data_IF_899049553923
#
_entry.id   IF_899049553923
#
_cell.length_a   1.000
_cell.length_b   1.000
_cell.length_c   1.000
_cell.angle_alpha   90.00
_cell.angle_beta   90.00
_cell.angle_gamma   90.00
#
_symmetry.space_group_name_H-M   'P 1'
#
loop_
_entity.id
_entity.type
_entity.pdbx_description
1 polymer ?
#
# COMPACT_ATOMS: atom_id res chain seq x y z
N UNK A 1 29.44 29.84 -36.80
CA UNK A 1 30.48 28.50 -36.64
C UNK A 1 29.36 27.81 -36.20
N UNK A 2 28.92 26.70 -36.70
CA UNK A 2 29.27 25.38 -37.38
C UNK A 2 29.67 24.31 -36.10
N UNK A 3 28.88 23.46 -35.54
CA UNK A 3 28.66 22.35 -36.79
C UNK A 3 27.29 21.56 -35.93
N UNK A 4 26.63 21.41 -36.89
CA UNK A 4 25.12 20.04 -36.86
C UNK A 4 26.26 18.83 -36.78
N UNK A 5 25.65 17.74 -36.07
CA UNK A 5 25.63 16.29 -36.58
C UNK A 5 24.05 15.96 -36.22
N UNK A 6 23.11 15.24 -37.27
CA UNK A 6 22.24 14.12 -37.07
C UNK A 6 23.08 13.07 -37.20
N UNK A 7 22.46 11.92 -37.44
CA UNK A 7 22.06 10.79 -37.51
C UNK A 7 22.00 9.47 -36.46
N UNK A 8 20.65 9.38 -36.38
CA UNK A 8 20.17 8.38 -37.07
C UNK A 8 20.45 6.63 -36.81
N UNK A 9 19.28 5.93 -36.91
CA UNK A 9 18.96 3.98 -37.39
C UNK A 9 19.36 3.49 -35.88
N UNK A 10 18.71 3.18 -35.46
CA UNK A 10 18.40 1.10 -35.55
C UNK A 10 16.67 0.79 -35.16
N UNK A 11 15.83 0.83 -35.89
CA UNK A 11 14.95 0.26 -35.52
C UNK A 11 14.60 -1.39 -35.91
N UNK A 12 14.47 -2.10 -34.24
CA UNK A 12 14.91 -3.36 -33.96
C UNK A 12 13.21 -4.04 -33.97
N UNK A 13 13.09 -4.91 -35.08
CA UNK A 13 11.64 -5.70 -34.81
C UNK A 13 11.43 -7.12 -33.81
N UNK A 14 10.93 -6.39 -32.79
CA UNK A 14 10.63 -7.89 -31.97
C UNK A 14 9.58 -8.55 -32.36
N UNK A 15 9.93 -9.69 -33.07
CA UNK A 15 9.10 -11.11 -33.18
C UNK A 15 8.55 -11.39 -31.83
N UNK A 16 7.19 -11.43 -31.90
CA UNK A 16 6.48 -12.02 -30.99
C UNK A 16 6.50 -13.56 -31.00
N UNK A 17 7.23 -13.99 -29.91
CA UNK A 17 6.71 -15.83 -29.90
C UNK A 17 6.06 -15.93 -28.80
N UNK A 18 4.97 -16.28 -29.62
CA UNK A 18 3.42 -16.91 -28.36
C UNK A 18 3.76 -18.54 -28.08
N UNK A 19 4.31 -18.40 -27.15
CA UNK A 19 4.35 -19.75 -26.36
C UNK A 19 3.17 -20.17 -25.61
N UNK A 20 2.34 -20.52 -25.90
CA UNK A 20 0.89 -20.97 -24.84
C UNK A 20 1.14 -22.98 -24.52
N UNK A 21 1.28 -23.41 -23.40
CA UNK A 21 1.31 -24.89 -22.74
C UNK A 21 0.40 -24.78 -21.65
N UNK A 22 -0.81 -24.94 -21.42
CA UNK A 22 -1.63 -25.51 -20.44
C UNK A 22 -1.29 -26.23 -19.65
N UNK A 23 -1.86 -26.53 -18.41
CA UNK A 23 -0.84 -27.89 -17.28
C UNK A 23 -1.71 -28.76 -16.88
N UNK A 24 -0.45 -29.66 -17.08
CA UNK A 24 -0.71 -31.32 -16.86
C UNK A 24 0.56 -31.83 -15.85
N UNK A 25 -0.05 -32.33 -14.58
CA UNK A 25 -0.73 -33.41 -13.97
C UNK A 25 -1.47 -33.23 -12.65
N UNK A 26 -2.97 -33.80 -12.96
CA UNK A 26 -3.85 -34.34 -11.74
C UNK A 26 -3.31 -35.81 -11.46
N UNK A 27 -2.54 -36.46 -10.40
CA UNK A 27 -3.14 -37.69 -10.03
C UNK A 27 -3.44 -38.12 -8.42
N UNK A 28 -4.44 -38.09 -8.27
CA UNK A 28 -5.12 -39.35 -8.14
C UNK A 28 -5.01 -40.10 -6.78
N UNK A 29 -6.08 -39.74 -5.69
CA UNK A 29 -6.04 -40.95 -4.94
C UNK A 29 -6.74 -42.18 -5.59
N UNK A 30 -6.98 -43.35 -5.16
CA UNK A 30 -7.78 -43.63 -3.63
C UNK A 30 -7.37 -45.29 -3.53
N UNK A 31 -7.94 -46.27 -2.56
CA UNK A 31 -9.46 -46.42 -2.23
C UNK A 31 -8.82 -46.92 -0.39
N UNK A 32 -10.79 -46.57 -0.19
CA UNK A 32 -10.73 -47.20 1.22
C UNK A 32 -11.21 -48.97 0.96
N UNK A 33 -11.13 -49.53 1.94
CA UNK A 33 -11.12 -51.06 2.28
C UNK A 33 -11.83 -51.25 3.76
N UNK A 34 -13.19 -51.44 4.01
CA UNK A 34 -13.56 -52.20 4.57
C UNK A 34 -13.45 -52.88 5.76
N UNK A 35 -14.34 -52.76 6.70
CA UNK A 35 -14.52 -53.60 8.03
C UNK A 35 -13.28 -55.03 8.20
N UNK A 36 -13.57 -55.30 9.57
CA UNK A 36 -14.03 -56.37 10.79
C UNK A 36 -14.07 -56.19 12.16
N UNK A 37 -14.91 -57.14 12.37
CA UNK A 37 -14.61 -57.18 14.17
C UNK A 37 -14.24 -57.41 14.83
N UNK A 38 -14.40 -57.57 16.27
CA UNK A 38 -13.97 -58.14 17.43
C UNK A 38 -13.50 -59.22 17.26
N UNK A 39 -12.42 -59.36 18.99
CA UNK A 39 -12.47 -60.48 19.96
C UNK A 39 -12.42 -60.13 21.27
N UNK A 40 -13.50 -60.12 21.87
CA UNK A 40 -13.82 -60.60 23.02
C UNK A 40 -12.82 -60.30 23.96
N UNK A 41 -13.34 -60.60 25.19
CA UNK A 41 -12.96 -61.12 26.63
C UNK A 41 -11.89 -60.48 27.60
N UNK A 42 -11.94 -59.58 28.53
CA UNK A 42 -12.90 -60.20 29.84
C UNK A 42 -11.57 -60.97 31.32
N UNK A 43 -11.42 -61.28 32.21
CA UNK A 43 -11.83 -60.65 33.57
C UNK A 43 -10.49 -60.26 33.98
N UNK A 44 -10.55 -59.50 35.37
CA UNK A 44 -11.63 -59.09 36.33
C UNK A 44 -10.97 -59.30 37.91
N UNK A 45 -11.28 -58.44 38.53
CA UNK A 45 -10.46 -57.99 39.98
C UNK A 45 -10.65 -59.40 40.70
N UNK A 46 -9.49 -59.10 41.88
CA UNK A 46 -9.79 -59.87 42.81
C UNK A 46 -9.05 -58.98 44.26
N UNK A 47 -9.92 -58.70 45.15
CA UNK A 47 -9.63 -58.17 46.68
C UNK A 47 -9.23 -59.39 47.01
N UNK A 48 -8.72 -59.68 48.67
CA UNK A 48 -8.80 -60.58 49.50
C UNK A 48 -7.68 -60.31 50.56
N UNK A 49 -7.92 -59.56 51.49
CA UNK A 49 -7.45 -59.41 52.57
C UNK A 49 -6.72 -60.87 53.61
N UNK A 50 -5.44 -60.35 54.40
CA UNK A 50 -5.59 -61.25 55.65
C UNK A 50 -4.05 -61.80 56.07
N UNK A 51 -3.50 -60.82 57.07
CA UNK A 51 -2.52 -61.68 58.22
C UNK A 51 -1.91 -60.97 58.33
N UNK A 52 -0.87 -60.30 59.30
CA UNK A 52 0.22 -59.87 60.11
C UNK A 52 0.48 -61.16 61.29
N UNK A 53 1.95 -61.23 61.85
CA UNK A 53 2.85 -60.79 61.97
C UNK A 53 4.52 -60.51 61.93
N UNK A 54 5.36 -59.74 62.41
CA UNK A 54 6.83 -60.67 62.75
C UNK A 54 8.15 -60.02 61.74
N UNK A 55 9.19 -59.47 61.83
CA UNK A 55 10.02 -59.70 62.69
C UNK A 55 11.40 -58.62 63.24
N UNK A 56 11.67 -57.78 64.00
CA UNK A 56 12.62 -56.97 64.30
C UNK A 56 14.13 -57.32 62.74
N UNK A 57 14.53 -56.11 62.80
CA UNK A 57 16.12 -55.67 62.12
C UNK A 57 16.10 -54.51 61.70
N UNK A 58 16.88 -53.71 62.68
CA UNK A 58 17.85 -53.45 63.04
C UNK A 58 19.07 -52.67 62.20
N UNK A 59 19.11 -51.23 61.86
CA UNK A 59 20.13 -51.12 60.56
C UNK A 59 20.26 -49.64 60.31
N UNK A 60 20.92 -49.34 61.32
CA UNK A 60 21.64 -48.16 61.08
C UNK A 60 21.53 -47.12 59.68
N UNK A 61 20.31 -46.10 60.00
CA UNK A 61 20.60 -44.74 58.45
C UNK A 61 21.65 -44.26 58.77
N UNK A 62 22.11 -44.27 57.77
CA UNK A 62 23.43 -43.70 57.36
C UNK A 62 22.73 -42.36 56.29
N UNK A 63 22.99 -40.86 57.38
CA UNK A 63 22.17 -40.30 56.62
C UNK A 63 23.29 -39.76 55.48
N UNK A 64 23.32 -40.46 54.62
CA UNK A 64 23.56 -39.07 53.27
C UNK A 64 22.74 -38.40 52.68
N UNK A 65 22.87 -36.93 53.14
CA UNK A 65 22.28 -36.05 52.28
C UNK A 65 22.18 -36.31 50.70
N UNK A 66 20.50 -37.11 50.15
CA UNK A 66 19.83 -37.04 48.94
C UNK A 66 20.09 -35.74 48.25
N UNK A 67 21.53 -35.35 47.46
CA UNK A 67 21.63 -34.49 46.37
C UNK A 67 21.40 -34.69 45.23
N UNK A 68 20.55 -35.98 45.06
CA UNK A 68 19.20 -35.70 43.92
C UNK A 68 18.01 -34.99 43.48
N UNK A 69 17.55 -34.55 44.90
CA UNK A 69 16.62 -33.89 44.82
C UNK A 69 16.48 -32.30 44.30
N UNK A 70 18.26 -31.77 44.35
CA UNK A 70 18.49 -30.40 43.70
C UNK A 70 18.90 -30.77 41.93
N UNK A 71 18.82 -31.86 41.27
CA UNK A 71 19.07 -32.15 40.00
C UNK A 71 18.32 -32.62 39.14
N UNK A 72 16.51 -32.57 39.77
CA UNK A 72 15.35 -32.53 39.15
C UNK A 72 14.73 -31.15 39.61
N UNK A 73 15.21 -29.94 39.78
CA UNK A 73 14.31 -28.55 39.41
C UNK A 73 14.61 -28.40 38.24
N UNK A 74 13.08 -28.60 37.22
CA UNK A 74 13.38 -27.80 35.85
C UNK A 74 13.89 -26.50 35.58
N UNK A 75 14.09 -26.41 34.75
CA UNK A 75 15.11 -25.45 34.51
C UNK A 75 13.91 -24.30 34.54
N UNK A 76 13.81 -23.17 34.87
CA UNK A 76 12.34 -21.80 35.26
C UNK A 76 12.41 -21.67 33.37
N UNK A 77 11.25 -21.99 33.13
CA UNK A 77 10.36 -21.48 31.62
C UNK A 77 10.90 -19.74 31.09
N UNK A 78 11.74 -19.97 30.21
CA UNK A 78 12.34 -18.76 29.57
C UNK A 78 11.62 -17.28 29.71
N UNK A 79 12.18 -16.71 30.84
CA UNK A 79 11.32 -15.30 31.03
C UNK A 79 10.20 -14.58 29.65
N UNK A 80 9.80 -14.21 29.60
CA UNK A 80 8.95 -13.54 28.49
C UNK A 80 9.36 -12.29 28.54
N UNK A 81 9.62 -11.66 27.28
CA UNK A 81 10.64 -10.39 27.40
C UNK A 81 9.60 -9.43 27.49
N UNK A 82 9.81 -8.06 28.76
CA UNK A 82 9.04 -7.68 28.97
C UNK A 82 8.67 -6.57 27.93
N UNK A 83 7.96 -5.36 27.96
CA UNK A 83 7.20 -4.80 27.15
C UNK A 83 8.27 -3.30 26.78
N UNK A 84 9.38 -3.20 27.58
CA UNK A 84 10.41 -2.33 27.96
C UNK A 84 11.66 -2.54 26.90
N UNK A 85 11.86 -4.29 26.81
CA UNK A 85 13.00 -5.41 26.32
C UNK A 85 12.52 -4.94 24.99
N UNK A 86 11.01 -5.25 24.40
CA UNK A 86 10.56 -5.53 23.38
C UNK A 86 10.72 -3.93 22.80
N UNK A 87 10.62 -2.95 23.25
CA UNK A 87 10.30 -1.50 22.21
C UNK A 87 12.25 -1.22 22.33
N UNK A 88 12.61 -1.66 23.14
CA UNK A 88 14.30 -1.25 22.97
C UNK A 88 14.86 -2.33 21.85
N UNK A 89 13.99 -3.32 22.06
CA UNK A 89 14.80 -4.29 20.53
C UNK A 89 14.60 -3.82 19.43
N UNK A 90 13.51 -3.20 19.33
CA UNK A 90 12.93 -2.77 18.32
C UNK A 90 13.20 -1.39 18.07
N UNK A 91 13.59 -0.69 18.56
CA UNK A 91 14.53 0.62 18.11
C UNK A 91 15.60 0.22 17.65
N UNK A 92 16.58 -0.62 18.27
CA UNK A 92 17.46 -1.19 18.15
C UNK A 92 17.67 -1.25 16.09
N UNK A 93 16.92 -2.39 16.27
CA UNK A 93 16.89 -3.19 14.68
C UNK A 93 16.71 -1.75 13.83
N UNK A 94 15.56 -0.39 14.04
CA UNK A 94 15.50 0.54 13.56
C UNK A 94 16.94 1.10 13.02
N UNK A 95 17.31 1.69 13.96
CA UNK A 95 18.74 2.16 14.07
C UNK A 95 19.71 1.83 12.91
N UNK A 96 19.73 -0.36 13.35
CA UNK A 96 20.65 -0.86 12.60
C UNK A 96 20.22 -1.27 10.95
N UNK A 97 19.30 -0.94 10.76
CA UNK A 97 18.46 -0.40 9.42
C UNK A 97 19.05 0.70 8.61
N UNK A 98 19.62 1.62 9.58
CA UNK A 98 19.74 3.52 9.04
C UNK A 98 18.43 4.24 9.39
N UNK A 99 17.77 3.15 10.00
CA UNK A 99 16.15 4.27 10.14
C UNK A 99 16.73 5.40 11.61
N UNK A 100 15.69 6.63 11.58
CA UNK A 100 15.75 7.66 12.88
C UNK A 100 14.41 7.63 13.69
N UNK A 101 13.07 6.82 13.31
CA UNK A 101 12.22 6.63 14.19
C UNK A 101 12.05 6.36 15.43
N UNK A 102 11.80 7.53 16.58
CA UNK A 102 11.99 6.89 18.20
C UNK A 102 10.23 6.54 17.91
N UNK A 103 11.12 4.73 18.83
CA UNK A 103 9.78 3.98 18.83
C UNK A 103 9.14 4.49 20.05
N UNK A 104 7.56 4.48 19.96
CA UNK A 104 6.44 5.16 21.15
C UNK A 104 6.58 3.82 21.75
N UNK A 105 5.60 2.61 20.84
CA UNK A 105 5.21 1.35 21.50
C UNK A 105 6.21 -0.04 20.65
N UNK A 106 5.60 -1.02 20.56
CA UNK A 106 6.37 -2.13 20.35
C UNK A 106 6.07 -3.70 20.66
N UNK A 107 5.66 -4.61 19.81
CA UNK A 107 5.18 -5.41 20.52
C UNK A 107 5.75 -6.96 19.41
N UNK A 108 6.33 -8.22 20.17
CA UNK A 108 6.76 -9.01 19.26
C UNK A 108 5.98 -10.54 18.91
N UNK A 109 5.15 -9.96 17.44
CA UNK A 109 3.93 -11.28 17.75
C UNK A 109 4.50 -12.52 17.35
N UNK A 110 5.88 -12.63 17.12
CA UNK A 110 6.57 -14.19 17.26
C UNK A 110 7.61 -14.41 16.49
N UNK A 111 8.00 -15.49 15.48
CA UNK A 111 9.57 -15.38 14.93
C UNK A 111 8.59 -16.01 13.45
N UNK A 112 9.78 -15.84 12.66
CA UNK A 112 9.79 -16.25 11.60
C UNK A 112 9.90 -17.64 11.57
N UNK A 113 10.16 -18.20 9.61
CA UNK A 113 10.23 -19.53 9.26
C UNK A 113 11.53 -19.91 9.96
N UNK A 114 12.64 -19.39 9.85
CA UNK A 114 14.46 -19.33 10.42
C UNK A 114 14.43 -18.84 11.94
N UNK A 115 13.36 -18.69 12.34
CA UNK A 115 13.28 -18.12 14.20
C UNK A 115 13.78 -17.31 14.48
N UNK A 116 13.35 -16.21 13.73
CA UNK A 116 14.58 -14.70 13.74
C UNK A 116 13.22 -14.09 14.52
N UNK A 117 12.89 -13.25 15.55
CA UNK A 117 11.78 -12.32 16.20
C UNK A 117 11.27 -11.80 15.39
N UNK A 118 10.44 -11.37 15.47
CA UNK A 118 9.54 -10.32 14.31
C UNK A 118 9.20 -9.58 15.34
N UNK A 119 9.18 -8.12 15.02
CA UNK A 119 8.63 -6.94 16.20
C UNK A 119 7.83 -6.49 14.66
N UNK A 120 7.07 -5.57 15.83
CA UNK A 120 6.12 -4.25 14.74
C UNK A 120 6.36 -3.05 16.17
N UNK A 121 6.37 -2.41 15.39
CA UNK A 121 6.84 -0.84 15.85
C UNK A 121 6.12 0.45 15.72
N UNK A 122 5.74 1.09 16.51
CA UNK A 122 5.20 2.39 16.11
C UNK A 122 6.34 3.36 16.65
N UNK A 123 5.71 4.75 15.29
CA UNK A 123 6.98 5.36 15.68
C UNK A 123 6.28 7.20 16.52
N UNK A 124 6.79 7.67 16.75
CA UNK A 124 6.54 8.97 17.32
C UNK A 124 5.93 9.74 16.30
N UNK A 125 6.68 9.78 14.97
CA UNK A 125 5.96 10.18 13.52
C UNK A 125 6.35 9.36 12.81
N UNK A 126 5.88 9.51 11.17
CA UNK A 126 5.81 8.54 10.38
C UNK A 126 5.48 7.43 10.51
N UNK A 127 5.61 6.88 9.58
CA UNK A 127 4.87 5.14 9.40
C UNK A 127 5.38 4.53 10.80
N UNK A 128 4.65 3.52 11.22
CA UNK A 128 5.43 2.29 11.98
C UNK A 128 6.23 1.07 10.89
N UNK A 129 6.92 0.35 11.43
CA UNK A 129 7.21 -1.03 10.47
C UNK A 129 7.23 -2.41 11.33
N UNK A 130 7.00 -3.51 10.78
CA UNK A 130 7.18 -4.17 11.33
C UNK A 130 8.91 -5.27 10.81
N UNK A 131 9.69 -5.38 11.44
CA UNK A 131 10.94 -5.46 11.63
C UNK A 131 11.29 -7.43 11.94
N UNK A 132 12.44 -7.58 11.22
CA UNK A 132 12.59 -9.03 11.40
C UNK A 132 14.18 -8.63 11.95
N UNK A 133 14.49 -9.53 12.90
CA UNK A 133 16.04 -9.51 13.78
C UNK A 133 17.17 -10.51 12.91
N UNK A 134 16.63 -10.48 11.74
CA UNK A 134 17.59 -11.18 10.72
C UNK A 134 19.56 -9.82 10.54
N UNK A 135 20.05 -10.95 9.85
CA UNK A 135 21.37 -9.82 9.67
C UNK A 135 22.08 -10.13 8.16
N UNK A 136 21.70 -8.42 7.88
CA UNK A 136 20.98 -7.42 7.88
C UNK A 136 19.46 -7.71 8.52
N UNK A 137 18.91 -6.76 9.46
CA UNK A 137 17.90 -6.69 9.45
C UNK A 137 16.82 -6.28 8.10
N UNK A 138 15.42 -7.19 8.36
CA UNK A 138 14.82 -6.63 7.03
C UNK A 138 13.31 -5.91 8.20
N UNK A 139 13.17 -4.94 7.03
CA UNK A 139 12.15 -3.73 7.67
C UNK A 139 11.24 -3.69 6.88
N UNK A 140 9.82 -3.91 7.01
CA UNK A 140 8.65 -2.95 6.12
C UNK A 140 7.55 -2.62 6.75
N UNK A 141 7.26 -1.51 5.93
CA UNK A 141 6.69 -0.15 6.04
C UNK A 141 5.06 -0.65 6.08
N UNK A 142 4.80 -0.58 7.08
CA UNK A 142 3.11 -0.38 7.42
C UNK A 142 2.25 -0.06 6.07
N UNK A 143 2.55 1.35 6.18
CA UNK A 143 1.69 1.82 5.44
C UNK A 143 1.57 1.37 4.07
N UNK A 144 3.32 0.72 3.13
CA UNK A 144 3.11 -0.15 1.88
C UNK A 144 2.52 -1.65 2.35
N UNK A 145 2.45 -2.31 3.40
CA UNK A 145 2.33 -3.40 3.50
C UNK A 145 0.13 -3.33 3.49
N UNK A 146 -0.24 -2.69 4.36
CA UNK A 146 -1.54 -1.84 3.88
C UNK A 146 -2.10 -1.49 2.64
N UNK A 147 -1.33 -0.74 1.85
CA UNK A 147 -1.93 -0.54 0.57
C UNK A 147 -1.56 -1.46 -0.55
N UNK A 148 -0.38 -2.66 -0.34
CA UNK A 148 -0.35 -3.43 -1.29
C UNK A 148 -1.20 -4.85 -0.76
N UNK A 149 -1.83 -5.05 0.76
CA UNK A 149 -3.32 -5.63 0.91
C UNK A 149 -4.41 -5.24 0.52
N UNK A 150 -4.41 -3.91 0.28
CA UNK A 150 -5.95 -3.31 -0.27
C UNK A 150 -5.89 -3.28 -1.88
N UNK A 151 -4.64 -3.18 -2.13
CA UNK A 151 -4.48 -3.41 -3.78
C UNK A 151 -5.00 -4.65 -3.91
N UNK A 152 -4.37 -5.72 -3.34
CA UNK A 152 -4.60 -6.99 -3.65
C UNK A 152 -6.22 -8.03 -3.62
N UNK A 153 -6.69 -6.77 -2.69
CA UNK A 153 -8.40 -6.91 -2.06
C UNK A 153 -9.15 -6.36 -3.46
N UNK A 154 -8.69 -5.90 -4.19
CA UNK A 154 -9.59 -4.71 -5.09
C UNK A 154 -9.85 -5.61 -6.16
N UNK A 155 -8.56 -6.54 -6.68
CA UNK A 155 -8.58 -7.62 -7.72
C UNK A 155 -9.20 -8.97 -7.09
N UNK A 156 -9.03 -8.96 -6.03
CA UNK A 156 -9.63 -10.13 -5.05
C UNK A 156 -10.13 -9.93 -3.80
N UNK A 157 -11.34 -9.95 -3.45
CA UNK A 157 -11.68 -9.37 -1.80
C UNK A 157 -11.51 -10.61 -0.81
N UNK A 158 -10.74 -11.94 -1.58
CA UNK A 158 -10.69 -13.10 -0.56
C UNK A 158 -9.27 -13.31 -0.32
N UNK A 159 -8.20 -12.22 -1.35
CA UNK A 159 -7.24 -12.52 -1.60
C UNK A 159 -6.36 -12.84 0.27
N UNK A 160 -5.33 -13.53 0.47
CA UNK A 160 -4.18 -14.10 1.13
C UNK A 160 -2.90 -12.61 1.09
N UNK A 161 -3.14 -11.76 2.18
CA UNK A 161 -2.21 -10.66 1.81
C UNK A 161 -0.80 -10.41 3.15
N UNK A 162 -0.76 -11.67 3.48
CA UNK A 162 0.39 -12.15 4.54
C UNK A 162 0.27 -11.16 5.84
N UNK A 163 1.37 -10.77 6.50
CA UNK A 163 1.88 -10.33 7.96
C UNK A 163 1.21 -8.78 7.05
N UNK A 164 0.60 -8.51 8.21
CA UNK A 164 0.12 -7.20 8.17
C UNK A 164 0.32 -5.88 9.59
N UNK A 165 0.39 -5.07 10.00
CA UNK A 165 0.30 -4.47 11.26
C UNK A 165 -1.01 -4.69 11.97
N UNK A 166 -0.39 -4.75 13.48
CA UNK A 166 -1.68 -4.89 14.33
C UNK A 166 -1.66 -3.94 15.65
N UNK A 167 -0.40 -3.07 15.71
CA UNK A 167 -0.44 -1.97 16.49
C UNK A 167 -1.73 -1.33 15.65
N UNK A 168 -2.92 -0.32 16.72
CA UNK A 168 -3.49 0.34 16.47
C UNK A 168 -3.15 1.86 15.86
N UNK A 169 -1.59 2.08 16.55
CA UNK A 169 -0.80 3.44 16.09
C UNK A 169 -0.57 3.08 14.60
N UNK A 170 -0.18 2.24 14.03
CA UNK A 170 0.21 2.00 13.15
C UNK A 170 -1.19 1.78 11.52
N UNK A 171 -2.44 1.76 12.01
CA UNK A 171 -3.57 1.74 11.27
C UNK A 171 -3.98 2.92 11.07
N UNK A 172 -3.27 4.13 11.12
CA UNK A 172 -3.92 4.98 10.97
C UNK A 172 -3.53 6.13 9.03
N UNK A 173 -3.27 5.14 8.54
CA UNK A 173 -2.78 5.93 7.25
C UNK A 173 -3.62 6.86 7.01
N UNK A 174 -4.34 6.93 6.92
CA UNK A 174 -6.07 8.58 6.24
C UNK A 174 -4.67 9.47 7.05
N UNK A 175 -4.70 9.29 8.47
CA UNK A 175 -4.04 10.41 9.25
C UNK A 175 -2.63 10.97 8.90
N UNK A 176 -1.96 9.87 8.99
CA UNK A 176 0.03 10.00 8.57
C UNK A 176 0.02 10.72 7.14
N UNK A 177 -1.02 10.09 6.05
CA UNK A 177 -0.44 10.28 4.42
C UNK A 177 -1.61 11.31 4.33
N UNK A 178 -2.12 12.27 5.18
CA UNK A 178 -2.91 13.46 4.93
C UNK A 178 -2.25 14.12 5.68
N UNK A 179 -1.23 14.01 6.71
CA UNK A 179 -0.46 15.27 7.21
C UNK A 179 0.80 15.22 6.10
N UNK A 180 1.22 14.12 5.39
CA UNK A 180 2.08 14.60 3.79
C UNK A 180 1.77 15.17 2.99
N UNK A 181 0.43 14.68 2.80
CA UNK A 181 -0.17 15.20 1.57
C UNK A 181 -0.13 16.99 1.83
N UNK A 182 -0.92 17.40 3.20
CA UNK A 182 -0.57 18.67 3.87
C UNK A 182 0.62 19.53 3.52
N UNK A 183 1.62 18.71 4.13
CA UNK A 183 2.59 19.24 4.35
C UNK A 183 3.59 19.90 3.10
N UNK A 184 3.25 18.67 1.71
CA UNK A 184 3.24 19.22 0.69
C UNK A 184 2.50 20.31 -0.01
N UNK A 185 1.83 20.58 0.57
CA UNK A 185 0.71 21.90 -0.57
C UNK A 185 -0.82 21.45 -0.34
N UNK A 186 -1.04 20.09 0.03
CA UNK A 186 -2.49 20.15 -0.70
C UNK A 186 -3.50 20.61 0.60
N UNK A 187 -4.59 21.13 -0.42
CA UNK A 187 -5.78 22.42 0.30
C UNK A 187 -6.84 22.00 0.18
N UNK A 188 -7.17 20.60 0.77
CA UNK A 188 -8.76 19.92 0.70
C UNK A 188 -8.84 19.16 1.69
N UNK A 189 -9.68 18.65 2.22
CA UNK A 189 -9.83 18.15 3.14
C UNK A 189 -10.07 16.37 2.91
N UNK A 190 -8.65 16.17 3.35
CA UNK A 190 -8.39 14.71 3.22
C UNK A 190 -9.15 13.64 3.71
N UNK A 191 -9.78 12.72 3.14
CA UNK A 191 -10.90 11.88 3.16
C UNK A 191 -10.46 9.96 3.09
N UNK A 192 -9.71 10.09 2.15
CA UNK A 192 -9.43 8.55 1.61
C UNK A 192 -7.88 8.63 1.28
N UNK A 193 -6.57 7.55 2.28
CA UNK A 193 -5.72 7.42 1.59
C UNK A 193 -4.87 6.32 1.56
N UNK A 194 -4.31 5.53 0.86
CA UNK A 194 -3.18 4.72 1.20
C UNK A 194 -2.18 4.33 -0.28
N UNK A 195 -1.33 3.61 0.26
CA UNK A 195 -0.27 3.58 -0.46
C UNK A 195 -0.25 3.01 -1.92
N UNK A 196 0.01 3.32 -3.24
CA UNK A 196 -0.37 2.50 -4.30
C UNK A 196 0.67 1.63 -5.20
N UNK A 197 2.11 1.94 -4.62
CA UNK A 197 3.09 1.03 -5.44
C UNK A 197 3.90 2.08 -5.20
N UNK A 198 5.08 1.61 -6.31
CA UNK A 198 6.10 2.58 -6.42
C UNK A 198 6.17 2.97 -7.62
N UNK A 199 6.60 4.34 -8.09
CA UNK A 199 7.19 4.56 -9.24
C UNK A 199 8.60 3.98 -9.73
N UNK A 200 8.44 4.44 -11.29
CA UNK A 200 9.33 3.81 -12.26
C UNK A 200 11.14 4.06 -11.20
N UNK A 201 11.44 5.14 -10.58
CA UNK A 201 12.32 5.68 -9.86
C UNK A 201 12.40 4.72 -8.35
N UNK A 202 11.65 3.65 -8.35
CA UNK A 202 11.28 2.90 -6.52
C UNK A 202 10.74 3.66 -5.92
N UNK A 203 10.21 5.15 -5.72
CA UNK A 203 9.79 5.96 -4.72
C UNK A 203 8.24 5.46 -4.41
N UNK A 204 7.79 5.13 -3.06
CA UNK A 204 6.95 4.93 -2.85
C UNK A 204 5.74 5.83 -2.78
N UNK A 205 4.36 5.66 -3.61
CA UNK A 205 3.50 6.39 -4.41
C UNK A 205 2.26 6.22 -3.09
N UNK A 206 1.83 7.28 -2.96
CA UNK A 206 0.29 7.21 -1.52
C UNK A 206 -0.38 8.25 -2.71
N UNK A 207 -1.55 7.60 -3.11
CA UNK A 207 -2.84 8.14 -3.45
C UNK A 207 -3.75 9.03 -2.21
N UNK A 208 -4.41 10.04 -2.62
CA UNK A 208 -4.78 10.84 -1.81
C UNK A 208 -6.25 11.19 -1.98
N UNK A 209 -7.38 11.08 -1.84
CA UNK A 209 -8.47 11.42 -1.91
C UNK A 209 -8.92 12.49 -1.03
N UNK A 210 -9.71 13.87 -2.03
CA UNK A 210 -10.62 15.14 -1.07
C UNK A 210 -11.41 15.30 -1.36
N UNK A 211 -12.38 15.03 -0.13
CA UNK A 211 -13.81 14.94 0.04
C UNK A 211 -14.44 16.31 -0.65
N UNK A 212 -15.12 15.85 -2.27
CA UNK A 212 -15.76 16.91 -2.90
C UNK A 212 -14.84 17.77 -3.46
N UNK A 213 -13.34 17.19 -3.97
CA UNK A 213 -12.67 17.44 -4.72
C UNK A 213 -11.55 17.65 -5.45
N UNK A 214 -10.71 17.59 -6.08
CA UNK A 214 -9.63 17.04 -6.83
C UNK A 214 -8.74 16.42 -6.04
N UNK A 215 -8.30 14.99 -6.00
CA UNK A 215 -7.33 14.23 -5.18
C UNK A 215 -6.33 14.34 -5.77
N UNK A 216 -5.22 13.83 -4.86
CA UNK A 216 -3.46 13.69 -5.69
C UNK A 216 -2.75 12.63 -5.52
N UNK A 217 -1.90 12.06 -6.17
CA UNK A 217 -0.61 11.40 -5.63
C UNK A 217 0.38 12.21 -5.21
N UNK A 218 1.05 11.74 -4.15
CA UNK A 218 2.40 11.96 -3.18
C UNK A 218 3.15 11.11 -3.33
N UNK A 219 3.95 11.46 -3.75
CA UNK A 219 5.80 10.67 -3.77
C UNK A 219 6.85 11.37 -3.27
N UNK A 220 7.48 10.17 -2.33
CA UNK A 220 8.44 10.51 -1.66
C UNK A 220 9.82 10.42 -2.66
N UNK A 221 10.05 11.89 -2.53
CA UNK A 221 11.29 12.06 -3.80
C UNK A 221 12.37 12.96 -2.56
N UNK A 222 13.59 11.71 -2.75
CA UNK A 222 14.27 12.30 -1.38
C UNK A 222 14.14 12.39 -0.44
N UNK A 223 14.19 13.61 0.60
CA UNK A 223 13.67 14.35 1.55
C UNK A 223 12.38 14.59 2.04
N UNK A 224 12.12 15.07 0.12
CA UNK A 224 11.10 16.07 -0.29
C UNK A 224 9.62 15.15 -0.59
N UNK A 225 8.37 15.79 -1.04
CA UNK A 225 7.40 15.33 -1.53
C UNK A 225 7.07 15.95 -2.79
N UNK A 226 6.74 15.44 -3.85
CA UNK A 226 6.28 15.21 -5.39
C UNK A 226 4.60 15.50 -5.04
N UNK A 227 3.83 16.46 -5.48
CA UNK A 227 2.40 16.38 -4.95
C UNK A 227 1.87 16.68 -6.45
N UNK A 228 1.10 15.97 -7.12
CA UNK A 228 0.81 15.61 -8.30
C UNK A 228 -0.44 15.69 -8.34
N UNK A 229 -1.29 17.16 -8.88
CA UNK A 229 -3.05 16.78 -8.72
C UNK A 229 -3.24 16.05 -9.91
N UNK A 230 -4.63 14.78 -9.33
CA UNK A 230 -5.05 13.91 -10.28
C UNK A 230 -5.15 14.33 -11.99
N UNK A 231 -5.52 15.60 -12.05
CA UNK A 231 -5.40 16.37 -13.34
C UNK A 231 -4.38 15.53 -14.04
N UNK A 232 -3.25 16.47 -13.65
CA UNK A 232 -1.65 16.04 -13.99
C UNK A 232 -1.24 14.53 -13.85
N UNK A 233 -1.51 13.52 -13.30
CA UNK A 233 -1.24 11.91 -12.99
C UNK A 233 -2.14 11.37 -14.30
N UNK A 234 -3.25 11.67 -14.68
CA UNK A 234 -4.32 11.22 -15.71
C UNK A 234 -3.97 11.98 -16.75
N UNK A 235 -2.97 12.76 -17.32
CA UNK A 235 -2.42 13.32 -18.00
C UNK A 235 -0.99 12.34 -18.68
N UNK A 236 -0.40 11.99 -17.41
CA UNK A 236 0.98 10.89 -17.71
C UNK A 236 0.08 9.63 -17.77
N UNK A 237 -1.49 9.22 -18.19
CA UNK A 237 -1.25 7.64 -17.92
C UNK A 237 -1.83 7.17 -16.84
N UNK A 238 -1.61 7.66 -15.44
CA UNK A 238 -1.79 7.60 -14.10
C UNK A 238 -3.43 7.49 -13.98
N UNK A 239 -3.87 6.57 -12.70
CA UNK A 239 -5.22 7.20 -12.40
C UNK A 239 -5.60 7.11 -11.19
N UNK A 240 -6.55 7.93 -10.63
CA UNK A 240 -6.74 8.32 -8.99
C UNK A 240 -8.03 7.68 -9.13
N UNK A 241 -8.29 6.72 -8.38
CA UNK A 241 -9.28 5.72 -7.34
C UNK A 241 -10.23 6.73 -6.64
N UNK A 242 -9.93 7.31 -6.04
CA UNK A 242 -10.29 8.58 -4.86
C UNK A 242 -11.08 9.58 -5.55
N UNK A 243 -10.44 9.79 -6.90
CA UNK A 243 -11.37 10.98 -7.17
C UNK A 243 -12.32 10.74 -8.79
N UNK A 244 -13.52 11.37 -8.47
CA UNK A 244 -14.64 11.02 -9.89
C UNK A 244 -14.45 12.27 -10.53
N UNK A 245 -14.48 12.37 -11.66
CA UNK A 245 -14.70 13.25 -12.75
C UNK A 245 -15.75 14.00 -12.28
N UNK A 246 -16.36 14.09 -11.42
CA UNK A 246 -17.25 15.40 -10.97
C UNK A 246 -16.55 15.83 -10.02
N UNK A 247 -16.13 15.43 -8.76
CA UNK A 247 -15.15 15.85 -8.06
C UNK A 247 -13.81 17.00 -8.85
N UNK A 248 -13.17 16.48 -9.91
CA UNK A 248 -12.07 17.37 -10.98
C UNK A 248 -12.95 18.32 -11.78
N UNK A 249 -14.08 18.23 -12.02
CA UNK A 249 -14.56 18.91 -12.50
C UNK A 249 -14.96 20.57 -12.04
N UNK A 250 -15.46 19.98 -10.69
CA UNK A 250 -16.21 20.95 -9.26
C UNK A 250 -15.16 21.98 -9.33
N UNK A 251 -13.61 21.46 -8.80
CA UNK A 251 -12.69 21.66 -8.52
C UNK A 251 -12.00 22.29 -9.97
N UNK A 252 -12.09 22.61 -10.78
CA UNK A 252 -11.81 23.02 -11.84
C UNK A 252 -12.62 24.08 -12.20
N UNK A 253 -14.20 23.87 -12.04
CA UNK A 253 -15.38 25.35 -12.16
C UNK A 253 -14.67 26.49 -11.38
N UNK A 254 -14.23 26.28 -9.91
CA UNK A 254 -14.09 27.33 -9.15
C UNK A 254 -12.50 27.80 -9.80
N UNK A 255 -12.16 27.78 -10.51
CA UNK A 255 -11.07 28.39 -11.24
C UNK A 255 -10.65 29.24 -12.60
N UNK A 256 -12.71 28.96 -12.76
CA UNK A 256 -12.96 29.89 -13.82
C UNK A 256 -13.61 30.93 -13.31
N UNK A 257 -13.91 31.30 -12.12
CA UNK A 257 -14.49 32.03 -11.44
C UNK A 257 -14.28 33.94 -11.87
N UNK A 258 -14.59 34.67 -12.26
CA UNK A 258 -14.40 35.87 -12.87
C UNK A 258 -13.83 35.78 -14.23
N UNK A 259 -14.19 35.23 -14.79
CA UNK A 259 -13.57 35.07 -16.23
C UNK A 259 -14.55 34.96 -17.08
N UNK A 260 -14.60 35.18 -18.77
CA UNK A 260 -15.67 34.85 -19.63
C UNK A 260 -16.25 33.24 -19.36
N UNK A 261 -15.92 32.74 -19.07
CA UNK A 261 -16.08 31.35 -18.66
C UNK A 261 -16.80 30.93 -17.44
N UNK A 262 -16.79 31.71 -16.39
CA UNK A 262 -17.43 31.87 -14.95
C UNK A 262 -18.85 31.15 -15.08
N UNK A 263 -19.93 31.32 -16.18
CA UNK A 263 -21.28 30.61 -16.31
C UNK A 263 -21.24 28.87 -16.57
N UNK A 264 -19.87 28.37 -17.00
CA UNK A 264 -19.71 27.25 -17.34
C UNK A 264 -19.82 26.13 -16.19
N UNK A 265 -20.68 25.75 -16.23
CA UNK A 265 -21.29 23.88 -15.72
C UNK A 265 -20.04 23.34 -15.98
N UNK A 266 -19.23 22.90 -15.33
CA UNK A 266 -18.10 22.03 -15.76
C UNK A 266 -18.91 21.02 -15.77
N UNK A 267 -18.94 19.72 -16.54
CA UNK A 267 -19.30 18.52 -16.95
C UNK A 267 -17.83 17.42 -16.89
N UNK A 268 -16.61 17.92 -17.76
CA UNK A 268 -15.33 17.09 -17.50
C UNK A 268 -14.34 17.82 -17.71
N UNK A 269 -13.42 17.59 -17.35
CA UNK A 269 -12.04 18.45 -17.46
C UNK A 269 -10.57 17.51 -17.79
N UNK A 270 -9.63 18.27 -18.43
CA UNK A 270 -8.34 17.22 -18.84
C UNK A 270 -7.18 18.36 -18.76
N UNK A 271 -6.09 17.82 -17.90
CA UNK A 271 -5.04 18.82 -19.05
C UNK A 271 -4.38 18.12 -19.91
N UNK A 272 -3.95 19.43 -21.05
CA UNK A 272 -4.07 19.37 -22.29
C UNK A 272 -2.01 19.56 -22.10
N UNK A 273 -1.83 19.92 -21.31
CA UNK A 273 -0.29 20.01 -20.93
C UNK A 273 0.17 21.54 -20.08
N UNK A 274 1.78 21.13 -20.26
CA UNK A 274 2.72 22.68 -19.41
C UNK A 274 3.56 22.85 -20.36
N UNK A 275 4.03 24.32 -19.84
CA UNK A 275 5.07 25.10 -20.30
C UNK A 275 5.60 26.08 -19.44
N UNK A 276 6.33 27.06 -19.40
CA UNK A 276 7.12 28.22 -18.43
C UNK A 276 5.76 28.85 -18.54
N UNK A 277 4.97 29.33 -18.99
CA UNK A 277 3.78 30.03 -19.19
C UNK A 277 2.89 29.58 -18.25
N UNK A 278 2.62 28.32 -17.90
CA UNK A 278 1.44 27.55 -16.99
C UNK A 278 1.07 26.39 -17.88
N UNK A 279 -0.23 25.91 -17.07
CA UNK A 279 -0.70 24.76 -17.35
C UNK A 279 -1.94 24.88 -18.43
N UNK A 280 -2.35 24.48 -19.11
CA UNK A 280 -3.37 24.19 -20.04
C UNK A 280 -4.58 23.15 -19.56
N UNK A 281 -6.05 23.78 -19.46
CA UNK A 281 -6.63 22.89 -18.99
C UNK A 281 -7.90 23.22 -20.32
N UNK A 282 -8.30 21.36 -20.50
CA UNK A 282 -9.74 21.76 -21.60
C UNK A 282 -10.96 21.66 -20.61
N UNK A 283 -11.80 22.15 -20.62
CA UNK A 283 -12.97 22.22 -19.71
C UNK A 283 -14.17 22.15 -20.78
N UNK A 284 -15.22 20.99 -20.30
CA UNK A 284 -16.09 20.90 -21.59
C UNK A 284 -17.17 21.35 -20.39
N UNK A 285 -18.41 22.31 -20.82
CA UNK A 285 -19.45 22.32 -20.31
C UNK A 285 -20.45 21.24 -20.58
N UNK A 286 -21.23 21.66 -19.38
CA UNK A 286 -22.78 20.55 -19.23
C UNK A 286 -23.67 21.17 -21.05
N UNK A 287 -23.69 21.83 -21.42
CA UNK A 287 -24.41 23.01 -22.27
C UNK A 287 -23.69 22.35 -23.66
N UNK A 288 -24.29 21.67 -24.72
CA UNK A 288 -23.69 21.10 -25.85
C UNK A 288 -23.31 22.02 -26.66
N UNK A 289 -21.76 21.65 -27.14
CA UNK A 289 -20.75 22.35 -27.87
C UNK A 289 -20.15 23.54 -27.52
N UNK A 290 -20.50 23.96 -25.77
CA UNK A 290 -19.75 24.87 -24.98
C UNK A 290 -18.96 24.29 -23.93
N UNK A 291 -17.80 24.64 -24.59
CA UNK A 291 -15.99 24.35 -23.82
C UNK A 291 -14.90 25.38 -23.75
N UNK A 292 -14.12 25.62 -23.05
CA UNK A 292 -13.16 26.57 -22.96
C UNK A 292 -11.77 25.68 -22.87
N UNK A 293 -10.55 26.27 -23.17
CA UNK A 293 -9.13 25.90 -22.65
C UNK A 293 -8.95 27.17 -21.54
N UNK A 294 -8.66 27.09 -20.62
CA UNK A 294 -7.66 27.81 -19.76
C UNK A 294 -6.40 27.78 -19.21
N UNK A 295 -5.49 28.87 -19.49
CA UNK A 295 -4.29 28.58 -19.02
C UNK A 295 -4.44 29.27 -17.53
N UNK A 296 -3.61 28.26 -16.64
CA UNK A 296 -3.67 28.64 -15.39
C UNK A 296 -2.16 28.55 -15.09
N UNK A 297 -1.74 30.08 -14.49
CA UNK A 297 -0.56 29.94 -13.70
C UNK A 297 0.22 29.01 -12.78
N UNK A 298 1.47 29.34 -12.04
CA UNK A 298 2.00 28.23 -11.13
C UNK A 298 1.26 28.31 -9.73
N UNK A 299 0.50 29.99 -9.55
CA UNK A 299 0.10 29.91 -8.20
C UNK A 299 -1.84 29.58 -8.18
N UNK A 300 -2.38 29.28 -9.46
CA UNK A 300 -3.63 28.36 -9.76
C UNK A 300 -4.41 29.46 -10.20
N UNK A 301 -3.98 30.35 -10.83
CA UNK A 301 -5.13 31.64 -10.77
C UNK A 301 -5.18 31.66 -12.38
N UNK A 302 -6.17 31.46 -12.96
CA UNK A 302 -6.85 31.61 -14.73
C UNK A 302 -6.25 32.74 -15.36
N UNK A 303 -5.31 32.96 -16.17
CA UNK A 303 -4.42 33.42 -16.17
C UNK A 303 -5.17 33.95 -18.00
N UNK A 304 -5.56 32.92 -18.91
CA UNK A 304 -6.12 33.13 -19.98
C UNK A 304 -7.81 32.17 -20.40
N UNK A 305 -8.45 32.76 -21.01
CA UNK A 305 -9.88 31.14 -21.33
C UNK A 305 -9.78 31.86 -22.75
N UNK A 306 -9.94 30.69 -23.45
CA UNK A 306 -10.14 30.49 -24.87
C UNK A 306 -10.90 29.44 -25.16
N UNK A 307 -12.75 30.26 -26.10
CA UNK A 307 -13.95 29.25 -26.39
C UNK A 307 -13.30 27.88 -27.10
N UNK A 308 -13.35 26.82 -26.74
CA UNK A 308 -13.26 25.62 -27.70
C UNK A 308 -13.82 26.05 -29.48
N UNK A 309 -14.84 26.75 -29.63
CA UNK A 309 -14.93 27.25 -30.90
C UNK A 309 -13.73 27.59 -31.93
N UNK A 310 -13.03 28.97 -31.29
CA UNK A 310 -11.86 29.37 -31.59
C UNK A 310 -10.40 29.05 -31.65
N UNK A 311 -10.71 27.91 -30.27
CA UNK A 311 -9.29 27.27 -30.08
C UNK A 311 -8.30 26.40 -30.63
N UNK A 312 -8.58 25.97 -31.67
CA UNK A 312 -8.76 24.24 -32.75
C UNK A 312 -7.35 24.90 -32.64
N UNK A 313 -6.18 25.78 -32.50
CA UNK A 313 -4.79 25.32 -33.08
C UNK A 313 -3.98 25.73 -31.78
N UNK A 314 -4.62 25.69 -30.31
CA UNK A 314 -4.00 25.51 -29.07
C UNK A 314 -3.85 23.98 -28.34
N UNK A 315 -2.69 23.57 -28.22
CA UNK A 315 -2.38 22.11 -27.68
C UNK A 315 -3.06 21.16 -28.68
N UNK A 316 -3.22 20.97 -29.94
CA UNK A 316 -4.15 19.95 -30.18
C UNK A 316 -5.44 20.26 -30.35
N UNK A 317 -6.04 21.28 -29.91
CA UNK A 317 -7.40 21.66 -29.78
C UNK A 317 -8.24 21.27 -28.69
N UNK A 318 -9.48 20.96 -28.88
CA UNK A 318 -9.97 20.94 -28.23
C UNK A 318 -10.76 19.69 -28.75
N UNK A 319 -10.46 18.81 -27.60
CA UNK A 319 -11.10 17.09 -27.86
C UNK A 319 -12.37 16.48 -27.00
N UNK A 320 -12.03 17.00 -25.93
CA UNK A 320 -13.64 17.23 -25.20
C UNK A 320 -15.30 17.85 -25.60
N UNK A 321 -15.03 18.85 -25.89
CA UNK A 321 -15.43 19.97 -27.13
C UNK A 321 -15.12 20.00 -28.42
N UNK A 322 -15.50 18.62 -29.28
CA UNK A 322 -14.77 18.69 -30.84
C UNK A 322 -15.62 19.54 -31.65
N UNK A 323 -15.38 20.66 -32.60
CA UNK A 323 -15.92 21.58 -33.01
C UNK A 323 -16.86 20.81 -33.93
N UNK A 324 -18.02 21.63 -34.41
CA UNK A 324 -19.10 20.89 -35.06
C UNK A 324 -18.25 20.14 -36.35
N UNK A 325 -18.55 19.53 -37.41
CA UNK A 325 -17.85 18.91 -38.28
C UNK A 325 -18.76 20.21 -39.15
N UNK A 326 -17.36 20.77 -39.76
CA UNK A 326 -18.05 21.89 -41.38
C UNK A 326 -18.51 21.18 -41.99
N UNK A 327 -19.68 21.37 -42.36
CA UNK A 327 -20.69 21.26 -43.12
C UNK A 327 -19.94 20.97 -44.53
N UNK A 328 -20.21 20.11 -45.39
CA UNK A 328 -19.62 19.32 -46.96
C UNK A 328 -20.04 20.57 -47.61
N UNK A 329 -18.61 21.25 -48.44
CA UNK A 329 -18.79 22.27 -49.56
C UNK A 329 -20.09 21.63 -50.15
N UNK A 330 -20.81 23.15 -50.80
CA UNK A 330 -22.19 22.51 -51.78
C UNK A 330 -21.18 21.79 -52.89
N UNK A 331 -21.31 20.98 -53.34
CA UNK A 331 -20.78 20.45 -54.87
C UNK A 331 -21.07 21.87 -56.15
N UNK A 332 -20.22 21.87 -56.51
CA UNK A 332 -20.26 23.06 -58.22
C UNK A 332 -20.44 22.43 -58.82
#
# INVERSE_FOLDING_TARGET
>A
MFHRKLLALAGGALALALVAAQPAFAQDGPPDTTGRTESDRASGTIRGEGVLPGRIGGGRRDNVPDNRATRQRAAPPPAVATPEEIKAAAQALIVASGGSCLVTEAVQPGVDATQQKIYEAACAEGPGYILIGSTPPQVFDCLELAGTAYTARLRDPAADVGQQCLLPANQNGLAVIGGWARAAGATCTVDEAVAIGKSDADNIVYEVGCAGADGYWLERVGTGWDLKDCLQVASTGGTCRFTTAQEQADTFEAKLAGTDAAGCDVAQVRLMGSNANGRFYEAKCAAEGEGYIARIDSAGVTQQIYPCATAQRIGGGCTLTPAPAAAPAPAE
#
